data_IF_035023808167
#
_entry.id   IF_035023808167
#
_cell.length_a   1.000
_cell.length_b   1.000
_cell.length_c   1.000
_cell.angle_alpha   90.00
_cell.angle_beta   90.00
_cell.angle_gamma   90.00
#
_symmetry.space_group_name_H-M   'P 1'
#
loop_
_entity.id
_entity.type
_entity.pdbx_description
1 polymer ?
#
# COMPACT_ATOMS: atom_id res chain seq x y z
N UNK A 1 -26.54 6.57 1.77
CA UNK A 1 -26.00 8.36 2.47
C UNK A 1 -25.05 7.31 3.73
N UNK A 2 -23.65 8.39 3.59
CA UNK A 2 -22.75 7.98 4.69
C UNK A 2 -23.36 7.89 5.93
N UNK A 3 -22.44 7.74 7.25
CA UNK A 3 -23.24 7.49 8.36
C UNK A 3 -22.36 9.00 9.57
N UNK A 4 -21.04 8.99 8.70
CA UNK A 4 -19.81 9.69 9.03
C UNK A 4 -19.15 9.94 8.56
N UNK A 5 -18.53 11.47 9.09
CA UNK A 5 -17.70 12.58 8.18
C UNK A 5 -16.10 11.92 8.37
N UNK A 6 -15.80 11.06 6.40
CA UNK A 6 -14.54 11.31 6.26
C UNK A 6 -13.49 11.74 6.47
N UNK A 7 -14.09 13.68 6.31
CA UNK A 7 -12.82 14.39 5.91
C UNK A 7 -11.90 14.52 7.02
N UNK A 8 -10.52 14.73 6.18
CA UNK A 8 -9.31 14.98 6.60
C UNK A 8 -8.85 16.22 6.02
N UNK A 9 -7.51 16.44 7.28
CA UNK A 9 -6.46 17.56 6.79
C UNK A 9 -5.48 17.07 6.81
N UNK A 10 -4.83 17.38 5.33
CA UNK A 10 -3.33 16.21 4.89
C UNK A 10 -2.63 17.07 4.83
N UNK A 11 -1.12 17.73 5.35
CA UNK A 11 -0.38 18.67 5.03
C UNK A 11 -1.02 20.13 5.13
N UNK A 12 -1.84 20.40 5.48
CA UNK A 12 -2.46 21.49 5.42
C UNK A 12 -3.88 21.87 4.69
N UNK A 13 -3.83 20.75 3.51
CA UNK A 13 -4.84 20.30 2.56
C UNK A 13 -6.25 19.95 2.94
N UNK A 14 -7.31 20.49 2.86
CA UNK A 14 -8.70 19.87 3.42
C UNK A 14 -9.11 18.87 2.32
N UNK A 15 -9.22 17.67 2.52
CA UNK A 15 -10.07 16.71 1.43
C UNK A 15 -11.16 16.10 2.15
N UNK A 16 -11.95 15.99 0.97
CA UNK A 16 -13.42 15.33 1.53
C UNK A 16 -13.60 13.99 2.19
N UNK A 17 -12.48 13.26 2.34
CA UNK A 17 -12.11 11.60 2.35
C UNK A 17 -10.65 11.27 2.05
N UNK A 18 -10.18 10.36 2.56
CA UNK A 18 -8.96 9.55 2.45
C UNK A 18 -8.54 9.64 1.18
N UNK A 19 -9.18 8.89 0.18
CA UNK A 19 -8.86 8.09 -0.78
C UNK A 19 -8.27 8.93 -1.83
N UNK A 20 -7.22 8.59 -2.00
CA UNK A 20 -7.01 8.89 -3.76
C UNK A 20 -6.69 8.01 -4.94
N UNK A 21 -7.06 8.63 -6.10
CA UNK A 21 -5.97 7.54 -7.25
C UNK A 21 -4.67 8.27 -7.04
N UNK A 22 -3.76 6.76 -7.18
CA UNK A 22 -2.43 7.30 -6.81
C UNK A 22 -1.37 7.14 -8.23
N UNK A 23 -0.57 8.22 -8.77
CA UNK A 23 -0.22 8.61 -9.89
C UNK A 23 0.11 6.91 -10.50
N UNK A 24 -0.12 7.29 -11.52
CA UNK A 24 -0.03 5.88 -12.41
C UNK A 24 -0.88 5.57 -13.64
N UNK A 25 -1.46 4.51 -14.31
CA UNK A 25 -1.86 4.24 -15.27
C UNK A 25 -3.30 4.87 -15.37
N UNK A 26 -4.16 4.69 -13.95
CA UNK A 26 -5.31 5.21 -13.82
C UNK A 26 -5.53 6.73 -13.68
N UNK A 27 -4.41 7.18 -13.39
CA UNK A 27 -4.65 9.42 -13.95
C UNK A 27 -3.75 9.97 -14.72
N UNK A 28 -3.35 8.90 -15.64
CA UNK A 28 -2.78 9.72 -16.99
C UNK A 28 -3.34 10.69 -17.88
N UNK A 29 -4.61 11.19 -17.86
CA UNK A 29 -5.11 12.32 -18.69
C UNK A 29 -6.61 13.41 -17.78
N UNK A 30 -6.37 14.13 -18.27
CA UNK A 30 -8.23 14.79 -17.88
C UNK A 30 -9.31 13.95 -17.98
N UNK A 31 -10.06 12.76 -18.58
CA UNK A 31 -10.73 12.05 -18.90
C UNK A 31 -11.00 11.07 -17.51
N UNK A 32 -9.64 10.42 -17.73
CA UNK A 32 -9.47 9.79 -15.96
C UNK A 32 -9.87 10.19 -14.88
N UNK A 33 -8.46 11.30 -14.98
CA UNK A 33 -9.31 12.21 -13.04
C UNK A 33 -10.61 12.57 -13.37
N UNK A 34 -10.99 13.08 -14.08
CA UNK A 34 -12.57 13.67 -14.06
C UNK A 34 -13.58 12.80 -13.73
N UNK A 35 -13.34 11.30 -14.24
CA UNK A 35 -14.30 10.61 -14.08
C UNK A 35 -14.07 10.24 -12.37
N UNK A 36 -12.98 9.64 -12.18
CA UNK A 36 -12.63 9.37 -10.62
C UNK A 36 -13.26 10.61 -9.58
N UNK A 37 -12.93 12.14 -10.03
CA UNK A 37 -13.10 13.05 -8.89
C UNK A 37 -15.00 13.03 -9.15
N UNK A 38 -15.63 12.56 -10.10
CA UNK A 38 -17.21 12.21 -10.36
C UNK A 38 -17.81 10.95 -9.99
N UNK A 39 -16.90 9.88 -9.59
CA UNK A 39 -17.08 8.94 -8.51
C UNK A 39 -17.05 8.94 -6.87
N UNK A 40 -16.54 10.11 -6.98
CA UNK A 40 -16.46 10.32 -5.08
C UNK A 40 -15.01 10.34 -4.88
N UNK A 41 -13.72 10.00 -5.80
CA UNK A 41 -12.83 10.10 -4.87
C UNK A 41 -12.25 11.72 -4.33
N UNK A 42 -11.18 11.60 -3.46
CA UNK A 42 -11.17 12.81 -2.82
C UNK A 42 -10.22 13.81 -3.30
N UNK A 43 -9.26 12.95 -4.03
CA UNK A 43 -8.68 13.55 -5.06
C UNK A 43 -7.84 12.67 -6.02
N UNK A 44 -6.95 13.35 -6.38
CA UNK A 44 -5.86 12.14 -7.57
C UNK A 44 -4.29 12.89 -7.28
N UNK A 45 -3.29 12.03 -7.54
CA UNK A 45 -2.34 12.31 -7.63
C UNK A 45 -1.86 11.87 -9.07
N UNK A 46 -1.96 12.65 -9.92
CA UNK A 46 -1.76 13.17 -11.46
C UNK A 46 -0.24 12.01 -11.63
N UNK A 47 -0.60 11.54 -12.79
CA UNK A 47 0.62 10.89 -13.24
C UNK A 47 1.81 11.26 -13.43
N UNK A 48 2.94 11.35 -13.15
CA UNK A 48 4.28 11.72 -12.79
C UNK A 48 4.79 12.23 -14.08
N UNK A 49 5.34 13.54 -14.12
CA UNK A 49 5.24 14.86 -14.84
C UNK A 49 6.74 14.65 -15.08
N UNK A 50 7.09 15.30 -16.64
CA UNK A 50 8.29 15.59 -16.73
C UNK A 50 8.91 16.19 -17.92
N UNK A 51 10.29 16.49 -18.26
CA UNK A 51 10.57 17.05 -20.02
C UNK A 51 10.82 15.68 -19.94
N UNK A 52 11.23 14.26 -19.97
CA UNK A 52 11.17 13.36 -20.50
C UNK A 52 10.64 12.79 -21.29
N UNK A 53 10.17 12.56 -22.43
CA UNK A 53 8.58 11.91 -22.75
C UNK A 53 9.29 10.47 -23.12
N UNK A 54 8.52 9.50 -22.57
CA UNK A 54 9.37 7.93 -22.82
C UNK A 54 8.76 7.38 -23.82
N UNK A 55 9.09 6.06 -24.22
CA UNK A 55 8.37 5.03 -25.27
C UNK A 55 8.37 3.73 -24.90
N UNK A 56 7.49 3.93 -23.94
CA UNK A 56 6.85 2.64 -23.54
C UNK A 56 6.81 0.95 -24.06
N UNK A 57 7.28 0.12 -23.37
CA UNK A 57 7.38 -1.19 -23.89
C UNK A 57 5.66 -2.10 -24.45
N UNK A 58 5.81 -2.40 -24.96
CA UNK A 58 4.45 -3.94 -25.14
C UNK A 58 4.87 -4.96 -25.53
N UNK A 59 4.15 -6.13 -24.64
CA UNK A 59 3.45 -6.08 -23.80
C UNK A 59 4.18 -5.45 -22.57
N UNK A 60 3.72 -4.07 -21.52
CA UNK A 60 4.06 -3.78 -20.44
C UNK A 60 3.79 -4.33 -19.07
N UNK A 61 2.83 -5.21 -18.86
CA UNK A 61 1.99 -5.89 -17.88
C UNK A 61 1.90 -7.25 -18.07
N UNK A 62 2.26 -7.96 -16.60
CA UNK A 62 2.56 -9.47 -16.50
C UNK A 62 1.59 -9.02 -15.16
N UNK A 63 1.09 -10.90 -14.54
CA UNK A 63 0.13 -11.12 -13.28
C UNK A 63 0.91 -12.02 -12.90
N UNK A 64 0.80 -12.17 -11.07
CA UNK A 64 1.46 -13.49 -10.19
C UNK A 64 -0.26 -13.67 -10.17
N UNK A 65 -0.68 -15.41 -10.49
CA UNK A 65 -1.41 -15.74 -10.23
C UNK A 65 -1.36 -17.02 -8.96
N UNK A 66 -2.63 -17.13 -8.72
CA UNK A 66 -2.87 -18.15 -7.95
C UNK A 66 -4.05 -18.97 -7.74
N UNK A 67 -4.05 -20.27 -8.23
CA UNK A 67 -4.87 -21.14 -8.63
C UNK A 67 -6.02 -20.75 -8.86
N UNK A 68 -7.33 -20.82 -7.54
CA UNK A 68 -8.74 -20.23 -8.07
C UNK A 68 -9.05 -18.90 -8.15
N UNK A 69 -7.66 -17.85 -8.12
CA UNK A 69 -8.12 -16.43 -7.54
C UNK A 69 -7.35 -15.94 -9.40
N UNK A 70 -7.91 -15.29 -10.30
CA UNK A 70 -7.23 -15.23 -11.13
C UNK A 70 -5.93 -13.87 -11.56
N UNK A 71 -5.85 -13.24 -10.65
CA UNK A 71 -4.33 -12.55 -10.37
C UNK A 71 -3.95 -12.47 -8.45
N UNK A 72 -2.73 -12.50 -8.18
CA UNK A 72 -2.65 -11.53 -7.02
C UNK A 72 -2.12 -10.41 -6.82
N UNK A 73 -1.40 -9.96 -7.95
CA UNK A 73 -1.11 -8.55 -7.92
C UNK A 73 -0.16 -8.77 -9.79
N UNK A 74 0.10 -6.92 -9.73
CA UNK A 74 0.42 -7.02 -11.37
C UNK A 74 2.18 -6.64 -11.37
N UNK A 75 2.59 -7.38 -12.08
CA UNK A 75 4.13 -6.41 -12.55
C UNK A 75 4.12 -5.34 -13.73
N UNK A 76 4.32 -4.40 -13.58
CA UNK A 76 4.37 -3.42 -14.55
C UNK A 76 5.94 -2.58 -15.11
N UNK A 77 6.16 -2.79 -16.49
CA UNK A 77 7.16 -2.17 -17.07
C UNK A 77 6.97 -0.50 -17.32
N UNK A 78 6.27 0.06 -17.23
CA UNK A 78 5.96 1.50 -17.71
C UNK A 78 6.43 2.55 -16.98
N UNK A 79 6.46 3.33 -17.52
CA UNK A 79 7.38 4.83 -17.20
C UNK A 79 6.54 5.41 -16.74
N UNK A 80 7.53 7.45 -16.71
CA UNK A 80 5.95 8.17 -16.15
C UNK A 80 5.31 8.66 -17.38
N UNK A 81 4.76 9.81 -17.42
CA UNK A 81 3.58 9.95 -18.20
C UNK A 81 4.42 10.22 -20.01
N UNK A 82 3.49 9.46 -20.81
CA UNK A 82 3.87 9.52 -22.22
C UNK A 82 3.33 10.70 -23.08
N UNK A 83 2.60 11.44 -22.10
CA UNK A 83 2.37 12.84 -22.41
C UNK A 83 3.03 14.07 -22.61
N UNK A 84 3.01 14.56 -23.88
CA UNK A 84 3.77 16.31 -23.47
C UNK A 84 3.61 16.79 -22.23
N UNK A 85 4.01 17.17 -21.55
CA UNK A 85 4.19 18.38 -20.30
C UNK A 85 3.19 19.12 -20.51
N UNK A 86 2.90 19.56 -21.24
CA UNK A 86 2.12 21.25 -22.06
C UNK A 86 0.71 20.69 -22.00
N UNK A 87 0.31 19.22 -22.57
CA UNK A 87 -0.66 18.64 -22.59
C UNK A 87 -1.57 18.18 -21.26
N UNK A 88 -0.40 17.54 -20.26
CA UNK A 88 -0.83 17.47 -18.93
C UNK A 88 -0.42 18.45 -18.05
N UNK A 89 0.29 19.95 -18.33
CA UNK A 89 -0.15 20.95 -17.38
C UNK A 89 -1.43 21.63 -18.15
N UNK A 90 -2.45 21.39 -18.91
CA UNK A 90 -3.64 21.81 -19.27
C UNK A 90 -4.26 21.05 -18.88
N UNK A 91 -4.36 19.56 -18.65
CA UNK A 91 -5.15 19.03 -18.36
C UNK A 91 -5.61 19.55 -16.61
N UNK A 92 -4.07 19.59 -16.01
CA UNK A 92 -4.27 20.00 -14.25
C UNK A 92 -5.03 21.17 -14.56
N UNK A 93 -4.96 21.97 -15.02
CA UNK A 93 -5.40 23.29 -15.01
C UNK A 93 -6.85 23.48 -15.38
N UNK A 94 -7.47 22.42 -16.00
CA UNK A 94 -8.52 22.46 -16.17
C UNK A 94 -9.29 21.64 -15.48
N UNK A 95 -8.57 20.54 -14.18
CA UNK A 95 -9.02 19.85 -14.03
C UNK A 95 -9.65 20.19 -12.19
N UNK A 96 -8.12 21.38 -12.36
CA UNK A 96 -8.63 22.23 -11.01
C UNK A 96 -9.91 23.24 -11.41
N UNK A 97 -10.02 23.89 -12.82
CA UNK A 97 -11.55 24.58 -12.81
C UNK A 97 -12.84 24.08 -12.87
N UNK A 98 -12.13 22.89 -12.79
CA UNK A 98 -13.67 21.84 -12.86
C UNK A 98 -14.30 21.49 -11.54
N UNK A 99 -13.03 20.91 -11.16
CA UNK A 99 -13.17 20.57 -9.38
C UNK A 99 -12.53 21.66 -8.53
N UNK A 100 -12.79 22.67 -8.53
CA UNK A 100 -12.13 23.32 -7.62
C UNK A 100 -12.33 23.15 -6.15
N UNK A 101 -13.33 22.10 -5.97
CA UNK A 101 -12.95 21.42 -4.31
C UNK A 101 -12.61 20.33 -4.45
N UNK A 102 -12.33 19.50 -5.33
CA UNK A 102 -11.18 18.18 -5.19
C UNK A 102 -9.81 19.02 -5.05
N UNK A 103 -8.97 17.47 -4.69
CA UNK A 103 -7.78 18.15 -4.27
C UNK A 103 -7.07 17.93 -5.66
N UNK A 104 -5.73 18.41 -5.74
CA UNK A 104 -5.14 17.69 -7.25
C UNK A 104 -4.25 17.53 -6.84
N UNK A 105 -3.38 16.73 -6.96
CA UNK A 105 -1.89 16.63 -6.16
C UNK A 105 -0.76 15.88 -7.82
N UNK A 106 0.21 17.11 -8.10
CA UNK A 106 0.63 17.13 -9.32
C UNK A 106 2.11 16.06 -9.23
N UNK A 107 2.17 14.89 -9.23
CA UNK A 107 3.53 14.03 -9.35
C UNK A 107 4.49 13.99 -10.23
N UNK A 108 5.85 14.47 -9.78
CA UNK A 108 6.87 14.86 -10.78
C UNK A 108 7.96 14.06 -10.74
N UNK A 109 9.26 14.27 -11.78
CA UNK A 109 10.36 13.56 -11.97
C UNK A 109 11.39 14.24 -12.98
N UNK A 110 12.20 15.10 -12.18
CA UNK A 110 13.50 15.97 -13.25
C UNK A 110 14.14 15.03 -12.83
N UNK A 111 15.23 15.17 -13.49
CA UNK A 111 16.87 14.66 -13.96
C UNK A 111 17.63 15.28 -13.21
N UNK A 112 17.43 16.82 -12.77
CA UNK A 112 18.87 17.35 -12.37
C UNK A 112 17.76 18.58 -11.61
N UNK A 113 18.50 19.12 -10.67
CA UNK A 113 18.01 20.45 -9.76
C UNK A 113 17.15 21.49 -10.53
N UNK A 114 17.73 21.65 -11.59
CA UNK A 114 16.70 23.18 -12.31
C UNK A 114 15.35 22.01 -12.85
N UNK A 115 15.94 21.22 -13.32
CA UNK A 115 14.03 20.62 -13.76
C UNK A 115 13.32 20.22 -12.83
N UNK A 116 13.74 19.89 -11.29
CA UNK A 116 13.00 19.33 -9.88
C UNK A 116 12.22 20.98 -9.73
N UNK A 117 13.45 22.18 -9.71
CA UNK A 117 12.63 23.53 -9.09
C UNK A 117 12.02 24.15 -10.81
N UNK A 118 11.93 23.62 -11.72
CA UNK A 118 10.82 24.65 -12.95
C UNK A 118 9.50 23.55 -12.89
N UNK A 119 9.72 22.30 -12.77
CA UNK A 119 8.58 21.18 -12.73
C UNK A 119 7.84 21.74 -11.63
N UNK A 120 8.23 21.88 -10.57
CA UNK A 120 7.74 22.78 -9.50
C UNK A 120 6.95 23.73 -9.75
N UNK A 121 7.39 24.88 -10.40
CA UNK A 121 7.14 25.91 -10.48
C UNK A 121 5.80 25.62 -11.47
N UNK A 122 5.93 25.09 -12.65
CA UNK A 122 5.50 25.02 -13.57
C UNK A 122 3.95 24.29 -13.31
N UNK A 123 4.05 22.89 -12.36
CA UNK A 123 2.69 22.38 -11.82
C UNK A 123 1.90 23.31 -10.74
N UNK A 124 2.80 23.83 -10.10
CA UNK A 124 1.78 25.11 -9.15
C UNK A 124 1.21 26.26 -10.07
N UNK A 125 1.45 26.72 -10.56
CA UNK A 125 1.19 27.29 -11.86
C UNK A 125 0.43 26.42 -12.71
N UNK A 126 0.18 25.83 -13.34
CA UNK A 126 -1.05 24.94 -13.26
C UNK A 126 -2.34 24.45 -12.18
N UNK A 127 -2.03 25.03 -11.06
CA UNK A 127 -3.27 25.30 -9.97
C UNK A 127 -3.15 24.09 -9.28
N UNK A 128 -2.31 22.98 -9.05
CA UNK A 128 -1.89 21.82 -8.62
C UNK A 128 -2.19 22.82 -7.10
N UNK A 129 -2.67 21.49 -5.76
CA UNK A 129 -3.03 21.51 -4.69
C UNK A 129 -1.24 21.16 -3.51
N UNK A 130 -0.69 19.83 -3.92
CA UNK A 130 0.09 19.69 -3.62
C UNK A 130 1.29 19.02 -4.81
N UNK A 131 2.01 18.85 -4.61
CA UNK A 131 3.49 18.47 -5.55
C UNK A 131 3.64 16.65 -4.61
N UNK A 132 3.85 15.92 -5.41
CA UNK A 132 4.18 14.37 -5.22
C UNK A 132 5.86 14.03 -5.87
N UNK A 133 6.90 14.04 -5.14
CA UNK A 133 8.08 13.99 -5.97
C UNK A 133 8.31 12.61 -5.98
N UNK A 134 8.34 11.81 -7.22
CA UNK A 134 8.45 10.41 -7.09
C UNK A 134 9.85 9.72 -7.84
N UNK A 135 10.78 10.17 -6.53
CA UNK A 135 12.12 9.33 -6.09
C UNK A 135 12.20 7.86 -6.23
N UNK A 136 10.91 7.27 -7.28
CA UNK A 136 10.93 5.81 -6.64
C UNK A 136 10.84 4.99 -8.24
N UNK A 137 10.78 5.59 -9.19
CA UNK A 137 10.73 4.64 -10.69
C UNK A 137 11.59 3.66 -10.71
N UNK A 138 11.42 2.37 -10.93
CA UNK A 138 12.37 1.77 -10.66
C UNK A 138 12.32 1.32 -12.47
N UNK A 139 11.98 1.62 -13.54
CA UNK A 139 11.96 1.95 -14.98
C UNK A 139 13.05 2.96 -15.50
N UNK A 140 13.75 3.92 -14.63
CA UNK A 140 14.59 4.89 -14.99
C UNK A 140 16.21 4.41 -14.54
N UNK A 141 16.67 4.10 -15.66
CA UNK A 141 18.33 3.05 -15.18
C UNK A 141 19.33 4.11 -15.44
N UNK A 142 19.20 5.72 -15.56
CA UNK A 142 20.69 6.41 -15.47
C UNK A 142 20.67 6.43 -13.78
N UNK A 143 21.86 5.92 -13.54
CA UNK A 143 22.61 6.12 -12.05
C UNK A 143 22.26 7.56 -11.39
N UNK A 144 20.89 8.22 -11.67
CA UNK A 144 20.51 9.70 -10.92
C UNK A 144 19.19 9.71 -11.34
N UNK A 145 18.14 8.75 -11.71
CA UNK A 145 16.91 8.83 -11.47
C UNK A 145 16.40 7.71 -10.75
N UNK A 146 14.66 7.87 -10.62
CA UNK A 146 14.06 6.88 -10.31
C UNK A 146 14.44 6.32 -8.62
N UNK A 147 14.05 4.75 -8.68
CA UNK A 147 14.45 4.22 -7.35
C UNK A 147 15.74 4.16 -6.68
N UNK A 148 17.22 4.37 -7.60
CA UNK A 148 18.71 4.65 -7.31
C UNK A 148 18.71 6.14 -5.98
N UNK A 149 17.67 7.09 -6.81
CA UNK A 149 17.75 7.94 -6.02
C UNK A 149 16.97 8.28 -4.70
N UNK A 150 15.88 7.51 -4.75
CA UNK A 150 14.97 7.19 -3.87
C UNK A 150 15.38 6.42 -2.39
N UNK A 151 17.08 5.95 -2.50
CA UNK A 151 17.51 4.88 -2.22
C UNK A 151 19.01 5.87 -1.21
N UNK A 152 19.38 7.39 -1.78
CA UNK A 152 20.37 7.96 -1.45
C UNK A 152 19.96 9.26 -0.53
N UNK A 153 19.76 9.21 0.75
CA UNK A 153 19.29 10.27 1.37
C UNK A 153 19.38 11.88 1.38
N UNK A 154 21.15 11.62 0.71
CA UNK A 154 21.54 12.64 0.05
C UNK A 154 20.89 13.78 -0.95
N UNK A 155 20.71 12.85 -2.11
CA UNK A 155 19.64 13.27 -2.82
C UNK A 155 18.46 13.31 -3.32
N UNK A 156 17.61 12.78 -2.13
CA UNK A 156 16.65 12.74 -1.46
C UNK A 156 16.47 14.30 -1.19
N UNK A 157 17.28 14.53 -0.43
CA UNK A 157 17.26 15.99 0.39
C UNK A 157 17.24 17.16 -0.38
N UNK A 158 18.21 16.71 -1.27
CA UNK A 158 18.43 17.94 -2.36
C UNK A 158 17.02 18.17 -3.18
N UNK A 159 16.74 17.10 -3.62
CA UNK A 159 15.90 17.25 -4.88
C UNK A 159 14.07 17.97 -4.10
N UNK A 160 14.30 17.50 -2.98
CA UNK A 160 13.29 17.87 -2.08
C UNK A 160 13.20 19.51 -1.74
N UNK A 161 14.71 19.64 -1.75
CA UNK A 161 14.97 21.67 -1.50
C UNK A 161 14.63 21.87 -2.90
N UNK A 162 15.24 21.44 -3.79
CA UNK A 162 14.73 21.82 -5.18
C UNK A 162 13.13 22.27 -5.67
N UNK A 163 12.62 21.30 -5.16
CA UNK A 163 11.55 21.45 -5.22
C UNK A 163 10.53 22.98 -4.34
N UNK A 164 11.25 22.66 -2.86
CA UNK A 164 11.09 23.68 -2.42
C UNK A 164 11.48 24.73 -2.42
N UNK A 165 12.01 25.38 -4.04
CA UNK A 165 12.67 26.41 -4.12
C UNK A 165 11.92 27.22 -5.10
N UNK A 166 11.08 25.85 -6.07
CA UNK A 166 10.14 26.07 -7.09
C UNK A 166 8.61 26.69 -6.87
N UNK A 167 8.10 26.08 -5.74
CA UNK A 167 6.89 25.99 -4.95
C UNK A 167 7.04 26.09 -3.70
N UNK A 168 5.74 26.44 -3.05
CA UNK A 168 5.18 26.65 -1.86
C UNK A 168 4.76 25.89 -1.40
N UNK A 169 3.79 25.30 -2.39
CA UNK A 169 2.78 23.92 -2.09
C UNK A 169 3.44 22.98 -0.94
N UNK A 170 2.43 22.34 -0.49
CA UNK A 170 2.84 21.08 0.27
C UNK A 170 3.51 20.00 -0.57
N UNK A 171 4.59 19.22 -0.26
CA UNK A 171 5.53 18.43 -1.04
C UNK A 171 5.50 17.07 -0.11
N UNK A 172 5.01 16.24 -1.06
CA UNK A 172 5.25 15.06 -0.32
C UNK A 172 6.45 14.20 -1.63
N UNK A 173 6.80 13.24 -0.26
CA UNK A 173 8.10 12.36 -1.10
C UNK A 173 7.86 11.07 -0.93
N UNK A 174 7.88 10.66 -2.42
CA UNK A 174 7.18 9.00 -2.59
C UNK A 174 8.98 8.42 -2.26
N UNK A 175 8.51 7.40 -1.82
CA UNK A 175 9.38 6.47 -1.15
C UNK A 175 9.16 5.37 -2.09
N UNK A 176 10.26 4.44 -2.43
CA UNK A 176 10.98 3.43 -2.57
C UNK A 176 10.67 2.45 -1.70
N UNK A 177 10.09 1.04 -1.89
CA UNK A 177 10.23 -0.29 -0.89
C UNK A 177 11.45 -1.00 -1.19
N UNK A 178 12.76 -0.78 -1.77
CA UNK A 178 13.49 -1.47 -2.82
C UNK A 178 14.73 -1.10 -2.02
N UNK A 179 14.67 -1.41 -0.55
CA UNK A 179 15.69 -1.00 0.41
C UNK A 179 15.05 -1.73 1.64
N UNK A 180 16.25 -1.67 2.71
CA UNK A 180 16.63 -2.24 3.77
C UNK A 180 15.42 -1.38 4.85
N UNK A 181 15.58 -0.61 4.93
CA UNK A 181 15.68 0.58 6.10
C UNK A 181 15.06 2.05 5.41
N UNK A 182 13.74 2.09 4.84
CA UNK A 182 12.88 3.68 4.82
C UNK A 182 13.20 4.67 5.38
N UNK A 183 13.11 4.59 6.91
CA UNK A 183 13.53 5.95 7.51
C UNK A 183 14.41 6.54 7.38
N UNK A 184 15.67 5.84 6.97
CA UNK A 184 16.72 7.35 6.57
C UNK A 184 16.40 7.77 5.25
N UNK A 185 15.89 7.89 4.15
CA UNK A 185 15.59 8.52 2.99
C UNK A 185 14.02 9.34 3.73
N UNK A 186 13.55 9.03 4.42
CA UNK A 186 12.51 9.45 4.60
C UNK A 186 12.52 10.88 5.73
N UNK A 187 13.38 10.63 6.16
CA UNK A 187 14.20 11.58 7.33
C UNK A 187 14.26 13.14 6.45
N UNK A 188 15.22 12.42 5.49
CA UNK A 188 16.24 13.13 4.41
C UNK A 188 15.20 14.22 3.35
N UNK A 189 14.04 13.39 3.43
CA UNK A 189 13.30 14.41 2.50
C UNK A 189 12.61 15.09 3.83
N UNK A 190 12.25 15.39 4.78
CA UNK A 190 11.60 16.34 5.97
C UNK A 190 13.01 16.98 5.64
N UNK A 191 13.87 16.91 6.08
CA UNK A 191 14.88 17.71 5.96
C UNK A 191 15.32 18.64 5.03
N UNK A 192 15.00 18.33 3.98
CA UNK A 192 14.85 18.34 2.62
C UNK A 192 13.61 19.87 2.19
N UNK A 193 13.02 19.74 3.23
CA UNK A 193 11.65 20.70 3.12
C UNK A 193 9.99 19.90 2.31
N UNK A 194 10.12 18.50 2.53
CA UNK A 194 8.77 17.74 2.41
C UNK A 194 8.13 17.63 3.37
N UNK A 195 6.87 18.14 3.21
CA UNK A 195 5.53 18.54 4.15
C UNK A 195 4.84 17.04 4.67
N UNK A 196 4.84 15.94 3.96
CA UNK A 196 4.53 14.76 3.96
C UNK A 196 5.25 13.33 3.62
N UNK A 197 5.07 11.98 3.57
CA UNK A 197 5.68 11.16 3.27
C UNK A 197 4.48 10.00 2.24
N UNK A 198 4.65 9.75 1.14
CA UNK A 198 4.01 8.55 0.39
C UNK A 198 4.54 7.31 -0.03
N UNK A 199 4.14 6.46 0.92
CA UNK A 199 4.57 4.64 1.02
C UNK A 199 3.92 3.77 0.99
N UNK A 200 3.96 2.87 0.14
CA UNK A 200 5.18 3.16 -0.79
C UNK A 200 4.85 3.02 -2.36
N UNK A 201 6.14 2.90 -3.19
CA UNK A 201 6.18 2.72 -4.36
C UNK A 201 6.12 0.87 -4.61
N UNK A 202 6.35 0.72 -6.25
CA UNK A 202 5.71 -0.88 -6.44
C UNK A 202 7.62 -1.22 -6.21
N UNK A 203 7.17 -3.05 -5.97
CA UNK A 203 8.67 -3.55 -5.08
C UNK A 203 9.52 -4.35 -6.59
N UNK A 204 10.15 -4.45 -6.73
CA UNK A 204 11.05 -5.00 -8.01
C UNK A 204 10.88 -6.27 -7.91
N UNK A 205 10.80 -6.88 -8.92
CA UNK A 205 10.32 -8.30 -9.35
C UNK A 205 10.47 -8.74 -10.98
N UNK A 206 10.07 -9.99 -10.76
CA UNK A 206 10.06 -10.83 -11.89
C UNK A 206 8.75 -11.85 -11.49
N UNK A 207 7.54 -11.57 -11.97
CA UNK A 207 6.83 -12.16 -12.05
C UNK A 207 6.47 -14.26 -12.20
N UNK A 208 7.24 -14.50 -13.22
CA UNK A 208 7.31 -16.05 -14.04
C UNK A 208 8.54 -15.70 -15.29
N UNK A 209 8.59 -17.06 -15.31
CA UNK A 209 9.37 -17.29 -16.38
C UNK A 209 8.89 -18.31 -17.54
N UNK A 210 8.97 -17.86 -19.03
CA UNK A 210 8.43 -18.54 -20.09
C UNK A 210 9.67 -19.62 -20.31
N UNK A 211 8.95 -21.18 -20.18
CA UNK A 211 9.90 -22.23 -19.90
C UNK A 211 10.77 -22.81 -21.43
N UNK A 212 9.66 -22.15 -22.68
CA UNK A 212 10.17 -22.36 -23.81
C UNK A 212 10.92 -21.46 -24.19
N UNK A 213 11.38 -19.96 -24.07
CA UNK A 213 12.02 -18.97 -24.13
C UNK A 213 13.21 -18.98 -23.48
N UNK A 214 12.88 -19.32 -21.91
CA UNK A 214 13.51 -19.03 -21.03
C UNK A 214 14.01 -17.49 -20.58
N UNK A 215 12.89 -16.51 -20.60
CA UNK A 215 13.34 -15.31 -20.53
C UNK A 215 12.30 -15.29 -19.64
N UNK A 216 12.23 -13.96 -18.48
CA UNK A 216 10.89 -13.40 -17.54
C UNK A 216 10.28 -13.06 -18.23
N UNK A 217 9.06 -12.65 -17.26
CA UNK A 217 7.54 -12.68 -17.72
C UNK A 217 7.05 -10.67 -17.53
N UNK A 218 6.72 -10.21 -18.34
CA UNK A 218 6.21 -9.76 -19.75
C UNK A 218 7.40 -9.97 -20.58
N UNK A 219 7.37 -10.89 -21.96
CA UNK A 219 8.22 -10.45 -22.88
C UNK A 219 7.91 -9.50 -24.16
N UNK A 220 9.00 -8.67 -24.02
CA UNK A 220 9.65 -7.39 -24.91
C UNK A 220 10.64 -8.04 -26.06
N UNK A 221 10.16 -8.19 -27.07
CA UNK A 221 11.39 -8.66 -27.99
C UNK A 221 12.12 -9.63 -27.67
N UNK A 222 11.47 -10.52 -27.46
CA UNK A 222 12.38 -11.88 -27.01
C UNK A 222 13.39 -11.47 -25.68
N UNK A 223 13.09 -10.37 -24.92
CA UNK A 223 13.98 -10.25 -23.71
C UNK A 223 12.98 -9.49 -22.45
N UNK A 224 13.23 -9.44 -21.20
CA UNK A 224 12.45 -8.95 -20.24
C UNK A 224 13.52 -7.90 -19.07
N UNK A 225 12.95 -7.81 -18.28
CA UNK A 225 13.48 -6.81 -17.29
C UNK A 225 12.60 -6.87 -15.51
N UNK A 226 13.69 -6.94 -14.66
CA UNK A 226 12.97 -6.59 -13.32
C UNK A 226 11.86 -5.41 -12.99
N UNK A 227 11.03 -5.46 -12.38
CA UNK A 227 9.91 -4.38 -12.83
C UNK A 227 9.16 -4.40 -11.69
N UNK A 228 8.48 -3.42 -11.04
CA UNK A 228 7.31 -3.00 -10.27
C UNK A 228 6.27 -4.29 -10.46
N UNK A 229 6.08 -4.55 -8.82
CA UNK A 229 4.83 -5.37 -8.64
C UNK A 229 4.31 -4.11 -7.95
N UNK A 230 2.90 -4.65 -7.91
CA UNK A 230 2.06 -3.53 -6.87
C UNK A 230 0.97 -5.16 -6.65
N UNK A 231 -0.47 -4.28 -6.10
CA UNK A 231 -1.33 -5.48 -5.54
C UNK A 231 -1.46 -6.12 -4.59
N UNK A 232 -2.41 -6.86 -4.15
CA UNK A 232 -2.68 -7.15 -2.15
C UNK A 232 -1.00 -7.73 -1.90
N UNK A 233 -0.43 -8.09 -2.98
CA UNK A 233 0.93 -8.98 -2.05
C UNK A 233 2.03 -8.18 -2.22
N UNK A 234 2.19 -7.10 -2.42
CA UNK A 234 2.77 -6.00 -1.60
C UNK A 234 1.93 -5.21 -0.15
N UNK A 235 0.96 -5.49 -0.04
CA UNK A 235 0.12 -4.61 1.09
C UNK A 235 1.57 -5.15 2.38
N UNK A 236 1.43 -6.53 3.18
CA UNK A 236 2.23 -6.62 4.59
C UNK A 236 3.54 -5.57 4.05
N UNK A 237 4.37 -5.39 3.13
CA UNK A 237 5.68 -4.51 2.95
C UNK A 237 5.35 -3.37 3.21
N UNK A 238 4.02 -2.61 2.92
CA UNK A 238 3.84 -0.97 2.71
C UNK A 238 3.34 -1.29 4.10
N UNK A 239 3.01 -2.17 4.90
CA UNK A 239 1.95 -1.88 6.35
C UNK A 239 3.68 -1.67 7.18
N UNK A 240 4.45 -2.63 7.34
CA UNK A 240 5.72 -2.38 7.98
C UNK A 240 6.11 -1.52 7.64
N UNK A 241 6.49 -0.53 6.16
CA UNK A 241 7.35 0.62 5.88
C UNK A 241 6.53 1.67 6.84
N UNK A 242 5.08 1.55 6.90
CA UNK A 242 4.34 2.88 7.29
C UNK A 242 4.87 2.92 8.93
N UNK A 243 4.18 1.67 9.91
CA UNK A 243 4.73 1.27 11.06
C UNK A 243 5.91 1.84 11.68
N UNK A 244 7.12 1.44 10.93
CA UNK A 244 8.44 1.47 11.25
C UNK A 244 8.92 3.48 11.05
N UNK A 245 8.03 4.03 10.36
CA UNK A 245 8.48 5.63 9.73
C UNK A 245 7.26 6.06 11.49
N UNK A 246 6.35 5.47 11.38
CA UNK A 246 5.31 6.40 12.32
C UNK A 246 5.63 5.81 13.74
N UNK A 247 6.76 4.86 14.04
CA UNK A 247 7.43 4.74 15.43
C UNK A 247 8.77 5.24 15.45
N UNK A 248 9.11 6.18 14.64
CA UNK A 248 10.26 6.44 14.59
C UNK A 248 9.82 8.30 14.73
N UNK A 249 11.11 8.35 16.43
CA UNK A 249 11.02 9.48 17.16
C UNK A 249 10.97 10.58 16.09
N UNK A 250 11.22 10.68 14.91
CA UNK A 250 11.69 11.67 13.78
C UNK A 250 10.74 12.42 12.40
N UNK A 251 9.93 10.87 13.05
CA UNK A 251 8.94 10.97 12.27
C UNK A 251 7.49 10.80 12.16
N UNK A 252 7.18 10.32 13.88
CA UNK A 252 5.81 10.39 14.82
C UNK A 252 4.64 11.14 14.10
N UNK A 253 4.92 12.51 13.70
CA UNK A 253 4.39 13.50 13.71
C UNK A 253 3.92 13.87 12.45
N UNK A 254 4.90 13.51 11.35
CA UNK A 254 4.48 13.58 10.05
C UNK A 254 3.44 12.97 9.20
N UNK A 255 2.76 13.65 8.23
CA UNK A 255 1.97 13.19 7.45
C UNK A 255 2.24 11.96 6.39
N UNK A 256 1.13 10.64 6.52
CA UNK A 256 1.50 9.82 5.78
C UNK A 256 0.92 9.38 4.98
N UNK A 257 0.81 9.50 3.69
CA UNK A 257 0.06 8.80 2.52
C UNK A 257 0.35 7.49 2.30
N UNK A 258 -0.30 6.50 2.48
CA UNK A 258 -0.21 5.20 2.66
C UNK A 258 -1.10 4.63 1.67
N UNK A 259 0.01 3.53 0.76
CA UNK A 259 0.23 3.25 -0.54
C UNK A 259 0.09 1.95 -0.70
N UNK A 260 -0.31 1.10 -1.10
CA UNK A 260 0.51 -0.58 -2.01
C UNK A 260 -0.86 -1.77 -1.60
N UNK A 261 -1.48 -2.05 -2.66
CA UNK A 261 -2.85 -3.52 -2.41
C UNK A 261 -3.67 -3.08 -1.06
N UNK A 262 -4.22 -1.48 -1.16
CA UNK A 262 -5.84 -1.19 -1.11
C UNK A 262 -6.43 -1.74 -2.09
N UNK A 263 -7.65 -2.61 -1.48
CA UNK A 263 -8.72 -2.92 -2.35
C UNK A 263 -9.82 -2.56 -1.31
N UNK A 264 -9.78 -3.05 -0.07
CA UNK A 264 -11.12 -2.76 0.78
C UNK A 264 -11.11 -1.62 1.86
N UNK A 265 -12.19 -1.56 2.61
CA UNK A 265 -12.34 -0.58 3.14
C UNK A 265 -11.31 -0.98 4.77
N UNK A 266 -11.25 -2.35 4.75
CA UNK A 266 -10.65 -3.17 5.67
C UNK A 266 -9.43 -3.13 5.39
N UNK A 267 -8.66 -3.03 4.26
CA UNK A 267 -7.21 -2.97 4.05
C UNK A 267 -7.26 -0.84 4.53
N UNK A 268 -7.77 -0.43 3.91
CA UNK A 268 -7.62 1.41 4.63
C UNK A 268 -7.59 1.65 5.86
N UNK A 269 -8.34 0.89 6.24
CA UNK A 269 -8.23 0.63 8.04
C UNK A 269 -6.90 0.49 8.53
N UNK A 270 -6.72 -0.51 8.06
CA UNK A 270 -5.43 -1.70 8.71
C UNK A 270 -4.11 -0.23 8.53
N UNK A 271 -3.76 0.52 6.96
CA UNK A 271 -2.95 1.56 6.66
C UNK A 271 -3.11 2.65 7.68
N UNK A 272 -4.46 3.37 7.60
CA UNK A 272 -4.81 4.18 8.93
C UNK A 272 -4.33 3.57 10.42
N UNK A 273 -4.72 2.94 10.89
CA UNK A 273 -4.28 2.28 12.20
C UNK A 273 -2.92 1.99 12.38
N UNK A 274 -1.81 1.99 11.22
CA UNK A 274 -0.40 1.93 11.80
C UNK A 274 -0.27 3.64 11.74
N UNK A 275 -0.85 4.30 11.01
CA UNK A 275 -0.30 5.80 10.67
C UNK A 275 -0.27 5.99 9.25
N UNK A 276 -0.64 5.68 8.44
CA UNK A 276 -1.02 6.58 7.81
C UNK A 276 -2.78 7.60 7.89
N UNK A 277 -2.49 8.87 7.20
CA UNK A 277 -3.75 9.66 7.36
C UNK A 277 -4.50 9.99 6.03
N UNK A 278 -3.95 9.92 4.75
CA UNK A 278 -4.47 10.12 3.24
C UNK A 278 -3.86 8.33 2.77
N UNK A 279 -5.03 8.10 1.62
CA UNK A 279 -4.35 6.40 1.08
C UNK A 279 -4.81 6.97 -0.38
N UNK A 280 -3.31 6.02 -0.94
CA UNK A 280 -3.28 6.31 -2.21
C UNK A 280 -3.67 4.76 -2.93
N UNK A 281 -4.55 4.92 -4.29
CA UNK A 281 -5.27 3.14 -4.87
C UNK A 281 -4.83 3.09 -6.00
N UNK A 282 -4.61 2.39 -7.01
CA UNK A 282 -4.12 1.87 -8.59
C UNK A 282 -4.43 0.40 -8.71
N UNK A 283 -3.96 -0.56 -8.56
CA UNK A 283 -4.45 -2.11 -8.65
C UNK A 283 -5.64 -1.98 -8.44
N UNK A 284 -6.37 -2.02 -7.38
CA UNK A 284 -7.62 -2.13 -7.41
C UNK A 284 -8.73 -1.38 -7.99
N UNK A 285 -8.43 -0.08 -8.83
CA UNK A 285 -8.86 0.66 -9.86
C UNK A 285 -8.94 0.03 -10.90
N UNK A 286 -7.81 -0.62 -11.42
CA UNK A 286 -7.66 -1.60 -13.05
C UNK A 286 -8.06 -2.76 -12.89
N UNK A 287 -8.62 -3.47 -11.54
CA UNK A 287 -8.75 -4.72 -11.47
C UNK A 287 -10.79 -4.27 -11.50
N UNK A 288 -11.65 -3.30 -10.75
CA UNK A 288 -13.00 -3.20 -10.34
C UNK A 288 -13.18 -1.62 -10.64
N UNK A 289 -12.21 -0.99 -10.96
CA UNK A 289 -12.96 0.02 -12.20
C UNK A 289 -12.72 1.49 -10.60
N UNK A 290 -13.06 2.39 -10.78
CA UNK A 290 -12.71 3.98 -10.11
C UNK A 290 -14.13 3.95 -9.15
N UNK A 291 -15.46 2.90 -8.97
CA UNK A 291 -16.54 2.40 -8.46
C UNK A 291 -16.06 2.03 -7.18
N UNK A 292 -14.92 1.36 -6.77
CA UNK A 292 -14.65 0.75 -5.31
C UNK A 292 -14.26 1.61 -4.64
N UNK A 293 -13.98 2.82 -4.53
CA UNK A 293 -14.09 3.97 -3.75
C UNK A 293 -15.65 3.70 -2.91
N UNK A 294 -16.56 4.00 -3.55
CA UNK A 294 -17.58 4.22 -2.88
C UNK A 294 -17.82 2.52 -1.69
N UNK A 295 -17.44 1.57 -2.21
CA UNK A 295 -17.09 0.91 -1.00
C UNK A 295 -16.32 0.87 0.20
N UNK A 296 -15.23 1.72 -0.53
CA UNK A 296 -14.09 1.96 0.36
C UNK A 296 -14.80 3.10 1.99
N UNK A 297 -15.47 3.99 1.18
CA UNK A 297 -16.08 4.98 1.93
C UNK A 297 -17.14 4.80 2.53
N UNK A 298 -18.13 4.13 2.00
CA UNK A 298 -19.36 3.32 2.82
C UNK A 298 -18.81 2.34 4.09
N UNK A 299 -17.85 1.17 3.70
CA UNK A 299 -17.31 0.51 4.66
C UNK A 299 -16.85 1.16 6.00
N UNK A 300 -15.67 1.94 5.77
CA UNK A 300 -14.75 2.87 6.71
C UNK A 300 -15.76 3.67 7.34
N UNK A 301 -17.12 4.26 6.88
CA UNK A 301 -17.78 4.96 7.68
C UNK A 301 -19.04 4.30 8.33
N UNK A 302 -19.03 3.31 7.93
CA UNK A 302 -20.26 2.28 8.71
C UNK A 302 -19.25 1.89 10.26
N UNK A 303 -17.88 1.05 9.88
CA UNK A 303 -17.60 0.98 10.63
C UNK A 303 -17.15 1.84 11.92
N UNK A 304 -16.87 3.34 11.87
CA UNK A 304 -17.07 4.34 12.38
C UNK A 304 -17.85 4.54 13.28
N UNK A 305 -19.37 4.65 13.05
CA UNK A 305 -20.37 4.67 13.39
C UNK A 305 -21.09 3.66 14.70
N UNK A 306 -20.44 2.17 14.15
CA UNK A 306 -20.56 1.23 14.76
C UNK A 306 -19.81 1.24 16.32
N UNK A 307 -18.58 2.15 15.88
CA UNK A 307 -17.64 1.80 16.90
C UNK A 307 -17.92 3.31 17.63
N UNK A 308 -18.83 4.02 17.47
CA UNK A 308 -18.86 5.16 18.44
C UNK A 308 -17.99 6.32 18.03
N UNK A 309 -16.88 6.56 16.53
CA UNK A 309 -16.07 7.04 16.42
C UNK A 309 -16.41 8.26 15.55
N UNK A 310 -16.16 9.54 16.15
CA UNK A 310 -16.26 10.52 15.68
C UNK A 310 -15.60 11.39 14.34
N UNK A 311 -14.21 10.95 14.73
CA UNK A 311 -13.60 11.74 13.67
C UNK A 311 -12.58 10.86 13.04
N UNK A 312 -11.98 10.53 11.82
CA UNK A 312 -11.14 9.28 11.12
C UNK A 312 -9.61 9.60 11.82
N UNK A 313 -9.03 11.00 12.36
CA UNK A 313 -7.43 11.16 12.69
C UNK A 313 -7.60 9.96 14.35
N UNK A 314 -9.24 10.28 15.26
CA UNK A 314 -8.31 9.32 16.25
C UNK A 314 -8.08 7.59 15.79
N UNK A 315 -8.00 7.24 14.85
CA UNK A 315 -8.25 5.86 14.76
C UNK A 315 -6.51 6.14 13.77
N UNK A 316 -5.89 6.52 14.01
CA UNK A 316 -4.30 6.82 13.09
C UNK A 316 -3.63 6.82 14.12
N UNK A 317 -2.82 6.00 13.82
CA UNK A 317 -1.52 4.96 14.39
C UNK A 317 -1.71 3.97 15.99
N UNK A 318 -3.40 4.29 16.08
CA UNK A 318 -3.72 3.23 17.48
C UNK A 318 -2.84 1.90 17.12
N UNK A 319 -2.98 0.97 16.43
CA UNK A 319 -2.07 -0.32 16.68
C UNK A 319 -0.79 0.10 17.27
N UNK A 320 -0.53 0.76 16.34
CA UNK A 320 1.47 1.09 17.13
C UNK A 320 1.78 0.55 18.33
N UNK A 321 0.92 0.84 19.44
CA UNK A 321 0.83 0.52 20.78
C UNK A 321 1.15 -0.65 21.23
N UNK A 322 0.33 -1.75 20.37
CA UNK A 322 0.63 -3.30 20.35
C UNK A 322 1.20 -3.76 19.29
N UNK A 323 2.35 -3.11 18.49
CA UNK A 323 3.34 -3.65 17.79
C UNK A 323 4.63 -3.60 18.59
N UNK A 324 4.92 -4.85 19.20
CA UNK A 324 5.92 -4.54 20.33
C UNK A 324 7.20 -5.20 19.59
N UNK A 325 8.48 -5.02 20.70
CA UNK A 325 9.65 -5.83 19.76
C UNK A 325 9.43 -7.17 20.05
N UNK A 326 10.22 -8.69 18.71
CA UNK A 326 9.63 -9.61 19.09
C UNK A 326 10.90 -10.35 20.60
N UNK A 327 11.02 -9.84 21.27
CA UNK A 327 11.72 -10.09 22.59
C UNK A 327 11.05 -9.92 23.62
N UNK A 328 9.78 -8.71 23.22
CA UNK A 328 8.79 -8.57 24.15
C UNK A 328 7.51 -9.18 24.42
N UNK A 329 7.18 -10.22 23.33
CA UNK A 329 6.39 -11.00 23.25
C UNK A 329 6.12 -11.94 24.28
N UNK A 330 4.90 -11.74 24.65
CA UNK A 330 4.88 -13.11 26.02
C UNK A 330 4.64 -14.69 25.47
N UNK A 331 6.13 -15.59 25.25
CA UNK A 331 6.15 -16.83 24.40
C UNK A 331 5.12 -17.60 25.60
N UNK A 332 5.10 -17.33 26.76
CA UNK A 332 4.37 -18.61 27.82
C UNK A 332 2.52 -18.24 27.34
N UNK A 333 2.39 -17.49 26.73
CA UNK A 333 0.69 -17.38 26.15
C UNK A 333 0.62 -18.41 24.92
N UNK A 334 -0.69 -19.33 25.32
CA UNK A 334 -0.68 -20.07 24.24
C UNK A 334 -2.01 -20.32 24.48
N UNK A 335 -2.66 -20.15 22.95
CA UNK A 335 -3.89 -20.29 22.43
C UNK A 335 -4.71 -21.45 21.29
N UNK A 336 -5.20 -22.32 22.00
CA UNK A 336 -5.30 -23.64 21.29
C UNK A 336 -6.28 -23.45 20.33
N UNK A 337 -6.26 -24.50 19.08
CA UNK A 337 -7.23 -24.14 18.29
C UNK A 337 -8.42 -25.24 18.74
N UNK A 338 -9.80 -24.91 17.88
CA UNK A 338 -11.18 -25.35 18.57
C UNK A 338 -11.48 -25.31 17.25
N UNK A 339 -12.09 -26.24 16.92
CA UNK A 339 -12.65 -27.17 15.38
C UNK A 339 -14.52 -26.90 16.11
N UNK A 340 -14.86 -25.92 15.52
CA UNK A 340 -16.17 -26.28 15.10
C UNK A 340 -16.56 -27.21 14.30
N UNK A 341 -17.31 -28.24 14.89
CA UNK A 341 -17.69 -29.82 14.07
C UNK A 341 -18.47 -29.36 12.92
N UNK A 342 -19.83 -28.58 13.31
CA UNK A 342 -20.68 -28.36 12.39
C UNK A 342 -20.39 -27.94 10.89
N UNK A 343 -19.34 -26.87 11.15
CA UNK A 343 -18.52 -26.73 9.61
C UNK A 343 -17.82 -27.18 9.20
N UNK A 344 -16.83 -28.20 10.22
CA UNK A 344 -15.81 -29.06 9.55
C UNK A 344 -16.44 -29.87 8.67
N UNK A 345 -15.90 -29.84 7.19
CA UNK A 345 -16.11 -30.68 6.43
C UNK A 345 -15.27 -31.93 6.27
N UNK A 346 -14.47 -32.87 7.17
CA UNK A 346 -13.55 -33.71 7.51
C UNK A 346 -12.81 -33.91 6.31
N UNK A 347 -12.06 -32.44 5.59
CA UNK A 347 -11.10 -32.80 4.69
C UNK A 347 -10.00 -33.26 4.80
N UNK A 348 -9.50 -33.54 6.55
CA UNK A 348 -8.01 -33.48 6.43
C UNK A 348 -7.13 -32.75 6.61
N UNK A 349 -7.05 -31.85 5.46
CA UNK A 349 -6.04 -30.43 5.34
C UNK A 349 -5.44 -30.12 6.92
N UNK A 350 -6.20 -29.99 7.89
CA UNK A 350 -5.13 -29.26 9.03
C UNK A 350 -4.61 -30.90 9.68
N UNK A 351 -5.05 -31.51 9.68
CA UNK A 351 -4.07 -33.00 10.12
C UNK A 351 -2.88 -32.88 9.12
N UNK A 352 -3.02 -32.69 7.62
CA UNK A 352 -1.88 -33.10 6.85
C UNK A 352 -1.21 -31.54 7.31
N UNK A 353 -1.55 -30.74 7.46
CA UNK A 353 -0.69 -29.16 7.49
C UNK A 353 0.08 -29.11 8.88
N UNK A 354 -0.42 -30.51 9.92
CA UNK A 354 0.33 -29.70 11.42
C UNK A 354 0.92 -31.12 11.52
N UNK A 355 1.14 -32.27 10.57
CA UNK A 355 1.36 -33.84 10.46
C UNK A 355 2.72 -33.07 9.38
N UNK A 356 2.66 -32.94 8.13
CA UNK A 356 4.10 -32.16 7.78
C UNK A 356 4.66 -30.60 8.07
N UNK A 357 3.68 -30.28 8.42
CA UNK A 357 4.33 -28.65 8.47
C UNK A 357 4.54 -27.96 9.82
N UNK A 358 4.14 -28.92 10.88
CA UNK A 358 3.89 -28.28 12.52
C UNK A 358 4.30 -29.61 13.45
N UNK A 359 3.37 -29.86 14.80
CA UNK A 359 3.50 -30.81 15.62
C UNK A 359 3.47 -31.70 15.85
N UNK A 360 2.39 -32.11 14.84
CA UNK A 360 1.74 -33.78 14.27
C UNK A 360 1.09 -33.97 15.83
N UNK A 361 0.13 -32.68 15.94
CA UNK A 361 -0.51 -32.80 17.04
C UNK A 361 -2.44 -33.49 16.52
N UNK A 362 -2.39 -33.36 15.33
CA UNK A 362 -3.82 -34.16 15.20
C UNK A 362 -3.83 -35.54 14.58
N UNK A 363 -4.87 -35.91 14.93
CA UNK A 363 -4.98 -37.79 14.53
C UNK A 363 -6.07 -37.23 13.54
N UNK A 364 -6.29 -38.15 12.11
CA UNK A 364 -6.98 -38.32 11.63
C UNK A 364 -7.90 -39.56 11.36
N UNK A 365 -8.91 -39.93 11.38
CA UNK A 365 -9.34 -41.02 11.19
C UNK A 365 -9.81 -41.10 9.13
N UNK A 366 -9.64 -42.05 8.74
CA UNK A 366 -9.88 -41.80 7.29
C UNK A 366 -11.32 -42.62 6.79
N UNK A 367 -11.90 -43.18 8.15
CA UNK A 367 -13.38 -43.73 7.80
C UNK A 367 -14.37 -42.86 8.45
N UNK A 368 -14.37 -42.23 9.76
CA UNK A 368 -15.32 -41.33 9.99
C UNK A 368 -15.10 -40.02 9.39
N UNK A 369 -13.79 -39.64 9.25
CA UNK A 369 -13.02 -38.15 8.93
C UNK A 369 -13.15 -36.95 9.77
N UNK A 370 -13.07 -38.26 11.06
CA UNK A 370 -13.12 -37.14 12.03
C UNK A 370 -11.74 -36.95 12.73
N UNK A 371 -11.62 -35.46 13.37
CA UNK A 371 -10.27 -34.78 13.44
C UNK A 371 -10.37 -34.62 14.68
N UNK A 372 -9.10 -34.60 15.80
CA UNK A 372 -9.17 -35.23 16.84
C UNK A 372 -7.51 -34.19 17.30
N UNK A 373 -8.02 -33.44 18.50
CA UNK A 373 -6.33 -32.51 18.46
C UNK A 373 -6.07 -33.05 19.73
N UNK A 374 -4.81 -33.52 20.10
CA UNK A 374 -3.89 -34.12 21.09
C UNK A 374 -3.32 -32.73 21.79
N UNK A 375 -3.69 -32.11 22.98
CA UNK A 375 -3.39 -30.74 23.19
C UNK A 375 -1.99 -30.78 24.18
N UNK A 376 -1.31 -32.74 24.38
CA UNK A 376 0.30 -32.52 24.96
C UNK A 376 0.99 -32.35 23.74
N UNK A 377 0.48 -32.66 22.30
CA UNK A 377 1.40 -31.82 21.24
C UNK A 377 1.03 -30.47 20.72
N UNK A 378 0.31 -30.16 21.20
CA UNK A 378 -0.47 -28.89 20.08
C UNK A 378 0.72 -27.58 20.63
N UNK A 379 0.99 -26.70 20.00
CA UNK A 379 1.97 -25.72 20.83
C UNK A 379 1.02 -24.25 20.28
N UNK A 380 0.17 -24.28 19.70
CA UNK A 380 -1.07 -23.01 19.26
C UNK A 380 -0.71 -22.11 18.13
N UNK A 381 0.33 -22.79 17.34
CA UNK A 381 0.95 -21.94 15.94
C UNK A 381 -0.17 -21.57 15.26
N UNK A 382 -1.56 -22.43 15.14
CA UNK A 382 -2.72 -21.79 14.45
C UNK A 382 -2.42 -21.94 12.86
N UNK A 383 -1.82 -22.73 12.34
CA UNK A 383 -1.40 -22.96 10.96
C UNK A 383 -2.33 -24.28 10.64
N UNK A 384 -3.09 -24.68 11.16
CA UNK A 384 -4.58 -25.26 10.99
C UNK A 384 -5.50 -24.62 10.44
N UNK A 385 -5.80 -23.51 11.13
CA UNK A 385 -6.90 -22.51 10.85
C UNK A 385 -6.83 -21.93 9.62
N UNK A 386 -5.34 -21.52 9.43
CA UNK A 386 -5.16 -20.51 8.10
C UNK A 386 -5.04 -21.56 7.30
N UNK A 387 -5.25 -22.70 6.86
CA UNK A 387 -5.32 -23.86 6.10
C UNK A 387 -7.00 -24.43 5.61
N UNK A 388 -7.59 -24.09 6.85
CA UNK A 388 -8.55 -24.84 7.25
C UNK A 388 -9.44 -24.09 5.51
N UNK A 389 -10.10 -24.63 4.62
CA UNK A 389 -10.96 -23.81 3.95
C UNK A 389 -12.21 -23.52 3.69
N UNK A 390 -12.72 -24.11 4.81
CA UNK A 390 -14.25 -23.19 5.59
C UNK A 390 -14.40 -22.91 6.77
N UNK A 391 -12.67 -22.12 6.96
CA UNK A 391 -12.81 -21.25 8.65
C UNK A 391 -13.40 -22.39 9.76
N UNK A 392 -13.40 -23.36 9.99
CA UNK A 392 -14.04 -24.14 10.92
C UNK A 392 -13.17 -24.68 12.06
N UNK A 393 -11.73 -23.96 12.18
CA UNK A 393 -10.83 -23.95 13.25
C UNK A 393 -10.47 -22.55 13.58
N UNK A 394 -11.64 -21.92 15.10
CA UNK A 394 -10.84 -21.07 15.31
C UNK A 394 -9.77 -20.76 17.15
N UNK A 395 -10.45 -20.29 17.67
CA UNK A 395 -9.68 -19.81 18.51
C UNK A 395 -9.95 -20.38 19.96
N UNK A 396 -9.50 -21.59 20.47
CA UNK A 396 -10.34 -22.16 21.90
C UNK A 396 -9.55 -22.01 23.08
N UNK A 397 -9.21 -22.27 23.84
CA UNK A 397 -8.67 -22.66 25.29
C UNK A 397 -7.29 -21.82 25.34
N UNK A 398 -7.54 -20.62 25.98
CA UNK A 398 -5.92 -20.47 26.42
C UNK A 398 -5.08 -20.66 27.39
N UNK A 399 -4.46 -20.39 27.77
CA UNK A 399 -3.38 -21.52 28.84
C UNK A 399 -1.70 -20.53 29.10
N UNK A 400 -0.87 -20.62 29.86
CA UNK A 400 0.15 -19.99 30.20
C UNK A 400 1.09 -21.20 30.53
N UNK A 401 2.42 -21.07 30.07
CA UNK A 401 3.25 -22.24 30.25
C UNK A 401 3.90 -22.12 31.56
N UNK A 402 3.17 -21.55 32.36
CA UNK A 402 4.71 -21.30 33.49
C UNK A 402 3.75 -21.78 34.69
N UNK A 403 2.24 -22.02 34.47
CA UNK A 403 1.31 -21.84 35.85
C UNK A 403 0.61 -21.50 35.94
N UNK A 404 0.92 -20.00 36.11
CA UNK A 404 0.35 -18.98 36.29
C UNK A 404 -0.67 -18.34 35.88
N UNK A 405 -1.79 -18.26 36.32
CA UNK A 405 -3.31 -17.90 35.53
C UNK A 405 -3.03 -16.31 36.00
N UNK A 406 -2.77 -15.85 34.98
CA UNK A 406 -2.92 -13.85 34.85
C UNK A 406 -4.14 -14.08 33.88
N UNK A 407 -5.41 -12.55 34.66
CA UNK A 407 -6.34 -12.35 33.89
C UNK A 407 -6.05 -12.04 32.69
N UNK A 408 -6.91 -12.46 31.27
CA UNK A 408 -6.65 -11.86 30.24
C UNK A 408 -7.41 -10.67 30.12
N UNK A 409 -6.63 -9.70 29.57
CA UNK A 409 -6.71 -8.06 29.06
C UNK A 409 -7.97 -8.42 27.49
N UNK A 410 -8.48 -8.11 27.19
CA UNK A 410 -9.85 -8.00 26.36
C UNK A 410 -9.08 -6.37 25.47
#
# INVERSE_FOLDING_TARGET
MFKKDLSIEFCGVKCENPFFLSSSPVDNCYEMCAKALETGWGGVVFKTLGFFIPTDCSPRFDALRKESTEFVGFKNMEQISEHPLEESLEALKKLKTNYPNKVIVASIMGENEKEWEELARLVTEAGADMIECNFSCPQMTSHAMGSDVGQNPELVKKYCQAVARGSKLPILAKMTPNIGDMVVPAVASIEGGAAGISAINTIKSITGVDFEKMVGLPIVNGKSSISGYSGKAVKPVALRFIQQMRTDERLKDVPISGIGGIETWKDALEFILLGASHLQVTTAVMQYGYRIVEDMISGLSYFMEERGIDKLQDLVGLANNNIIPAEDIDRTFVIYPEIDKDRCIGCGRCYVSCFDGGHQAYTYDEETREITLNKDKCVGCHLCSLVCPVGAIGKGEIMYRDGNVKEIVM
#
